data_IF_612420220804
#
_entry.id   IF_612420220804
#
_cell.length_a   1.000
_cell.length_b   1.000
_cell.length_c   1.000
_cell.angle_alpha   90.00
_cell.angle_beta   90.00
_cell.angle_gamma   90.00
#
_symmetry.space_group_name_H-M   'P 1'
#
loop_
_entity.id
_entity.type
_entity.pdbx_description
1 polymer ?
#
# COMPACT_ATOMS: atom_id res chain seq x y z
N UNK A 1 -63.65 54.35 -35.39
CA UNK A 1 -62.50 55.03 -35.16
C UNK A 1 -61.73 53.77 -35.18
N UNK A 2 -60.85 53.40 -36.48
CA UNK A 2 -60.07 52.17 -36.34
C UNK A 2 -59.11 52.34 -36.10
N UNK A 3 -58.20 51.98 -35.00
CA UNK A 3 -56.55 52.43 -34.59
C UNK A 3 -55.68 51.48 -35.81
N UNK A 4 -55.05 51.54 -36.58
CA UNK A 4 -53.64 50.94 -37.55
C UNK A 4 -52.92 49.75 -36.55
N UNK A 5 -53.12 48.91 -36.11
CA UNK A 5 -51.84 47.79 -35.97
C UNK A 5 -50.92 47.85 -36.06
N UNK A 6 -49.42 48.03 -35.82
CA UNK A 6 -48.09 48.28 -36.91
C UNK A 6 -47.90 47.34 -36.95
N UNK A 7 -47.47 46.95 -38.50
CA UNK A 7 -46.62 44.93 -38.63
C UNK A 7 -45.72 44.83 -37.69
N UNK A 8 -45.86 43.91 -37.14
CA UNK A 8 -44.50 42.97 -36.84
C UNK A 8 -43.33 42.52 -37.63
N UNK A 9 -42.11 43.51 -37.07
CA UNK A 9 -40.93 42.84 -38.82
C UNK A 9 -40.83 41.24 -38.47
N UNK A 10 -41.08 40.39 -39.66
CA UNK A 10 -40.42 38.75 -39.71
C UNK A 10 -39.37 39.15 -40.49
N UNK A 11 -38.24 38.81 -39.78
CA UNK A 11 -36.84 38.41 -40.44
C UNK A 11 -37.00 37.32 -41.63
N UNK A 12 -37.13 37.51 -42.55
CA UNK A 12 -37.29 36.40 -43.44
C UNK A 12 -35.84 36.13 -43.96
N UNK A 13 -35.52 34.87 -43.26
CA UNK A 13 -33.89 34.42 -43.44
C UNK A 13 -34.48 32.90 -44.85
N UNK A 14 -33.45 33.16 -45.73
CA UNK A 14 -33.31 32.61 -46.81
C UNK A 14 -33.60 30.94 -46.24
N UNK A 15 -33.97 29.89 -47.15
CA UNK A 15 -33.47 28.57 -46.58
C UNK A 15 -32.12 27.81 -45.92
N UNK A 16 -30.87 28.67 -46.92
CA UNK A 16 -29.69 28.50 -46.84
C UNK A 16 -29.54 28.62 -45.30
N UNK A 17 -29.99 29.96 -44.86
CA UNK A 17 -29.51 30.72 -43.21
C UNK A 17 -30.15 29.86 -42.76
N UNK A 18 -31.45 29.16 -42.99
CA UNK A 18 -31.84 28.83 -41.56
C UNK A 18 -31.08 27.36 -41.38
N UNK A 19 -31.12 26.84 -42.63
CA UNK A 19 -30.20 25.17 -42.44
C UNK A 19 -29.10 25.65 -41.79
N UNK A 20 -28.06 26.50 -42.40
CA UNK A 20 -27.24 26.57 -41.67
C UNK A 20 -26.96 27.19 -40.11
N UNK A 21 -27.87 27.49 -39.87
CA UNK A 21 -28.03 28.06 -38.78
C UNK A 21 -28.30 26.70 -37.40
N UNK A 22 -29.02 25.51 -37.96
CA UNK A 22 -29.67 24.06 -37.59
C UNK A 22 -28.39 23.89 -37.28
N UNK A 23 -27.30 23.93 -38.00
CA UNK A 23 -26.33 23.04 -38.19
C UNK A 23 -24.99 23.43 -37.43
N UNK A 24 -24.85 25.22 -37.24
CA UNK A 24 -24.27 25.39 -36.02
C UNK A 24 -24.82 25.12 -35.36
N UNK A 25 -25.78 25.09 -34.58
CA UNK A 25 -26.05 24.80 -33.29
C UNK A 25 -25.96 23.07 -32.76
N UNK A 26 -25.99 22.56 -33.58
CA UNK A 26 -25.49 20.90 -33.65
C UNK A 26 -24.07 21.14 -33.34
N UNK A 27 -23.24 21.92 -34.30
CA UNK A 27 -21.86 21.58 -34.17
C UNK A 27 -21.52 22.61 -32.69
N UNK A 28 -22.02 23.54 -32.28
CA UNK A 28 -21.53 24.09 -30.99
C UNK A 28 -22.10 23.22 -30.16
N UNK A 29 -23.01 22.39 -30.00
CA UNK A 29 -23.96 21.18 -29.15
C UNK A 29 -22.60 20.18 -28.98
N UNK A 30 -22.27 19.48 -30.04
CA UNK A 30 -21.09 18.67 -30.41
C UNK A 30 -19.73 19.02 -29.69
N UNK A 31 -19.56 20.18 -29.92
CA UNK A 31 -18.47 20.96 -28.99
C UNK A 31 -18.25 20.55 -27.58
N UNK A 32 -19.68 21.36 -27.02
CA UNK A 32 -19.74 21.44 -26.03
C UNK A 32 -19.61 20.12 -24.95
N UNK A 33 -20.54 19.08 -25.56
CA UNK A 33 -20.26 17.57 -25.44
C UNK A 33 -19.09 17.38 -25.29
N UNK A 34 -18.49 17.49 -26.24
CA UNK A 34 -16.76 16.92 -26.42
C UNK A 34 -16.00 17.21 -25.66
N UNK A 35 -16.29 18.70 -25.07
CA UNK A 35 -15.68 19.56 -24.19
C UNK A 35 -15.48 19.50 -22.38
N UNK A 36 -16.91 18.73 -22.52
CA UNK A 36 -17.27 18.15 -21.38
C UNK A 36 -16.51 17.12 -20.72
N UNK A 37 -16.99 16.57 -21.80
CA UNK A 37 -16.30 14.76 -22.06
C UNK A 37 -14.41 15.17 -21.77
N UNK A 38 -14.20 15.93 -22.69
CA UNK A 38 -12.84 15.85 -22.17
C UNK A 38 -12.58 16.88 -20.33
N UNK A 39 -13.60 17.65 -20.05
CA UNK A 39 -13.48 17.63 -18.55
C UNK A 39 -13.60 17.00 -17.30
N UNK A 40 -14.52 16.05 -17.76
CA UNK A 40 -14.95 14.91 -17.24
C UNK A 40 -13.84 13.90 -16.74
N UNK A 41 -13.32 13.91 -17.92
CA UNK A 41 -11.81 12.84 -18.48
C UNK A 41 -10.66 13.21 -17.45
N UNK A 42 -10.85 14.48 -16.99
CA UNK A 42 -9.65 15.11 -15.78
C UNK A 42 -9.80 15.15 -14.48
N UNK A 43 -11.65 14.56 -14.44
CA UNK A 43 -12.53 14.30 -13.05
C UNK A 43 -12.20 12.68 -12.89
N UNK A 44 -11.90 11.73 -14.01
CA UNK A 44 -11.59 10.41 -14.37
C UNK A 44 -10.23 9.83 -13.60
N UNK A 45 -9.50 10.90 -12.99
CA UNK A 45 -7.89 10.25 -13.08
C UNK A 45 -7.63 10.00 -11.63
N UNK A 46 -8.73 10.36 -10.58
CA UNK A 46 -8.33 10.39 -9.43
C UNK A 46 -8.49 8.81 -8.60
N UNK A 47 -9.01 7.56 -9.57
CA UNK A 47 -9.18 6.65 -8.95
C UNK A 47 -8.56 5.54 -9.29
N UNK A 48 -6.97 5.58 -10.49
CA UNK A 48 -6.03 5.05 -11.02
C UNK A 48 -5.02 5.06 -10.03
N UNK A 49 -4.32 6.18 -10.20
CA UNK A 49 -2.79 6.54 -9.87
C UNK A 49 -2.97 6.04 -8.01
N UNK A 50 -4.22 6.49 -7.20
CA UNK A 50 -4.11 5.97 -5.76
C UNK A 50 -3.58 4.30 -5.71
N UNK A 51 -4.09 3.74 -6.69
CA UNK A 51 -4.15 2.06 -6.56
C UNK A 51 -2.50 1.87 -6.81
N UNK A 52 -1.89 1.95 -7.89
CA UNK A 52 -1.12 1.69 -8.39
C UNK A 52 0.32 2.39 -7.06
N UNK A 53 0.14 3.42 -6.92
CA UNK A 53 1.37 4.47 -6.39
C UNK A 53 1.22 4.37 -5.09
N UNK A 54 0.36 3.88 -4.40
CA UNK A 54 0.79 4.25 -2.54
C UNK A 54 0.17 2.43 -1.95
N UNK A 55 -0.76 1.73 -2.49
CA UNK A 55 -1.81 0.71 -2.52
C UNK A 55 -1.06 -0.48 -2.35
N UNK A 56 -0.57 -0.99 -3.62
CA UNK A 56 0.33 -2.01 -4.03
C UNK A 56 1.66 -1.97 -3.05
N UNK A 57 2.09 -0.83 -3.49
CA UNK A 57 3.45 -0.43 -3.00
C UNK A 57 3.57 -1.05 -1.48
N UNK A 58 2.45 -0.67 -0.84
CA UNK A 58 2.61 -0.78 0.73
C UNK A 58 2.43 -2.04 1.27
N UNK A 59 1.41 -3.28 -0.03
CA UNK A 59 1.01 -4.62 0.29
C UNK A 59 2.46 -5.35 0.01
N UNK A 60 3.61 -4.71 -0.71
CA UNK A 60 4.43 -4.90 -1.42
C UNK A 60 5.63 -5.17 0.00
N UNK A 61 5.57 -3.82 0.13
CA UNK A 61 6.35 -3.58 1.55
C UNK A 61 5.99 -4.62 2.90
N UNK A 62 4.73 -5.11 3.47
CA UNK A 62 4.24 -5.55 3.80
C UNK A 62 4.73 -6.79 3.81
N UNK A 63 4.86 -7.42 2.69
CA UNK A 63 5.27 -8.59 2.21
C UNK A 63 7.06 -9.32 3.10
N UNK A 64 7.65 -7.75 2.19
CA UNK A 64 9.46 -7.97 2.33
C UNK A 64 9.59 -7.61 3.82
N UNK A 65 8.18 -6.68 4.76
CA UNK A 65 8.71 -7.07 6.04
C UNK A 65 8.59 -8.33 6.66
N UNK A 66 7.40 -8.92 6.21
CA UNK A 66 7.09 -10.61 6.61
C UNK A 66 8.75 -11.39 6.43
N UNK A 67 8.58 -11.43 5.13
CA UNK A 67 10.10 -12.27 4.56
C UNK A 67 11.41 -11.57 5.89
N UNK A 68 11.90 -10.70 5.79
CA UNK A 68 13.08 -10.05 6.86
C UNK A 68 12.54 -10.33 7.97
N UNK A 69 11.35 -10.69 8.83
CA UNK A 69 11.04 -10.85 9.91
C UNK A 69 11.45 -12.66 10.30
N UNK A 70 11.24 -13.35 9.19
CA UNK A 70 11.20 -15.11 8.99
C UNK A 70 12.63 -15.00 8.72
N UNK A 71 13.33 -14.39 8.44
CA UNK A 71 14.58 -14.29 7.85
C UNK A 71 15.65 -14.26 8.69
N UNK A 72 14.99 -13.30 9.63
CA UNK A 72 15.90 -12.86 10.85
C UNK A 72 16.08 -14.01 12.09
N UNK A 73 14.56 -14.17 11.62
CA UNK A 73 14.65 -15.73 13.25
C UNK A 73 15.01 -16.61 12.81
N UNK A 74 15.44 -17.09 10.97
CA UNK A 74 16.06 -18.23 11.00
C UNK A 74 18.21 -17.95 11.26
N UNK A 75 18.10 -16.74 10.58
CA UNK A 75 19.28 -16.51 11.39
C UNK A 75 19.62 -16.75 12.87
N UNK A 76 19.01 -15.83 13.47
CA UNK A 76 19.07 -16.04 15.29
C UNK A 76 19.14 -17.66 15.98
N UNK A 77 17.98 -18.44 14.85
CA UNK A 77 17.55 -19.84 15.16
C UNK A 77 19.40 -20.59 14.49
N UNK A 78 19.52 -20.03 13.74
CA UNK A 78 20.74 -20.74 13.37
C UNK A 78 22.09 -20.75 14.22
N UNK A 79 22.08 -19.39 14.22
CA UNK A 79 23.08 -18.73 15.13
C UNK A 79 23.53 -19.49 16.30
N UNK A 80 22.22 -19.66 17.33
CA UNK A 80 22.38 -20.02 19.03
C UNK A 80 22.06 -21.73 18.76
N UNK A 81 22.50 -22.27 17.31
CA UNK A 81 22.19 -23.77 17.22
C UNK A 81 23.77 -24.49 17.05
N UNK A 82 24.25 -23.41 15.61
CA UNK A 82 25.77 -23.59 15.21
C UNK A 82 26.34 -22.75 15.65
N UNK A 83 26.26 -21.23 16.14
CA UNK A 83 27.13 -20.40 16.36
C UNK A 83 28.58 -20.34 17.50
N UNK A 84 28.72 -21.61 17.76
CA UNK A 84 29.88 -22.49 18.31
C UNK A 84 30.93 -22.91 17.71
N UNK A 85 30.61 -22.72 16.29
CA UNK A 85 31.97 -22.68 15.25
C UNK A 85 31.98 -21.53 14.28
N UNK A 86 33.26 -20.83 14.22
CA UNK A 86 33.37 -19.47 13.89
C UNK A 86 32.58 -18.81 12.42
N UNK A 87 32.68 -20.11 11.93
CA UNK A 87 32.59 -20.21 10.06
C UNK A 87 31.04 -20.02 10.08
N UNK A 88 30.40 -20.85 10.51
CA UNK A 88 28.27 -20.82 10.91
C UNK A 88 28.24 -19.71 12.03
N UNK A 89 29.03 -19.20 12.76
CA UNK A 89 28.68 -17.98 13.83
C UNK A 89 28.69 -17.13 12.36
N UNK A 90 29.61 -16.70 11.49
CA UNK A 90 29.58 -15.46 10.84
C UNK A 90 28.49 -15.59 9.48
N UNK A 91 28.18 -17.03 8.68
CA UNK A 91 27.11 -16.97 8.38
C UNK A 91 25.79 -16.50 9.01
N UNK A 92 25.14 -17.18 9.55
CA UNK A 92 24.07 -17.06 10.43
C UNK A 92 23.58 -15.45 11.06
N UNK A 93 24.85 -14.85 11.39
CA UNK A 93 24.99 -13.32 11.53
C UNK A 93 24.89 -12.55 10.54
N UNK A 94 25.44 -12.57 9.54
CA UNK A 94 25.39 -12.70 7.97
C UNK A 94 23.46 -12.52 7.55
N UNK A 95 23.24 -13.83 7.58
CA UNK A 95 21.76 -13.88 7.44
C UNK A 95 20.74 -13.20 8.20
N UNK A 96 20.82 -13.17 9.52
CA UNK A 96 20.03 -12.45 10.68
C UNK A 96 20.51 -11.17 9.99
N UNK A 97 21.53 -10.38 9.63
CA UNK A 97 21.56 -8.71 9.49
C UNK A 97 20.85 -8.47 7.90
N UNK A 98 21.13 -9.85 7.34
CA UNK A 98 20.29 -9.28 6.30
C UNK A 98 18.44 -9.03 5.71
N UNK A 99 18.21 -10.19 7.04
CA UNK A 99 16.59 -10.01 7.49
C UNK A 99 16.48 -8.50 8.14
N UNK A 100 17.27 -8.20 8.93
CA UNK A 100 16.88 -7.04 9.32
C UNK A 100 17.30 -5.71 8.20
N UNK A 101 18.36 -5.83 7.53
CA UNK A 101 18.26 -4.67 6.02
C UNK A 101 17.17 -5.14 5.37
N UNK A 102 16.26 -6.24 5.15
CA UNK A 102 14.94 -6.15 4.56
C UNK A 102 13.92 -5.26 5.59
N UNK A 103 13.76 -5.48 6.83
CA UNK A 103 12.75 -4.92 7.81
C UNK A 103 13.17 -3.75 7.65
N UNK A 104 14.27 -3.15 7.94
CA UNK A 104 14.33 -2.05 7.84
C UNK A 104 13.42 -0.92 6.49
N UNK A 105 14.29 -1.23 5.27
CA UNK A 105 13.73 -0.48 4.35
C UNK A 105 12.13 -0.87 4.10
N UNK A 106 11.82 -2.29 4.22
CA UNK A 106 10.23 -2.15 4.02
C UNK A 106 9.81 -1.57 5.41
N UNK A 107 9.74 -1.26 6.34
CA UNK A 107 9.23 -0.14 6.89
C UNK A 107 9.56 1.26 6.77
N UNK A 108 10.74 1.60 6.14
CA UNK A 108 10.78 3.15 5.83
C UNK A 108 9.39 3.20 4.55
N UNK A 109 10.03 2.06 3.63
CA UNK A 109 8.80 2.20 2.60
C UNK A 109 7.45 2.45 2.99
N UNK A 110 7.43 1.49 3.85
CA UNK A 110 5.91 1.76 4.45
C UNK A 110 5.38 3.04 5.02
N UNK A 111 6.46 3.59 5.96
CA UNK A 111 6.56 4.83 5.96
C UNK A 111 6.13 5.94 5.41
N UNK A 112 6.86 5.96 4.27
CA UNK A 112 7.12 6.69 3.12
C UNK A 112 5.39 6.71 2.52
N UNK A 113 4.92 6.12 2.37
CA UNK A 113 3.50 5.68 1.65
C UNK A 113 2.41 6.05 2.89
N UNK A 114 2.72 6.00 4.27
CA UNK A 114 1.86 6.08 4.99
C UNK A 114 1.36 7.79 5.17
N UNK A 115 2.10 8.73 4.38
CA UNK A 115 2.44 10.41 4.29
C UNK A 115 0.81 10.20 3.59
N UNK A 116 0.68 9.41 2.87
CA UNK A 116 -0.46 9.65 1.68
C UNK A 116 -2.01 8.98 2.52
N UNK A 117 -1.82 8.12 3.37
CA UNK A 117 -2.80 7.32 3.57
C UNK A 117 -4.02 8.49 4.19
N UNK A 118 -5.37 8.08 4.28
CA UNK A 118 -6.60 8.95 4.71
C UNK A 118 -7.05 7.95 5.81
N UNK A 119 -6.92 6.82 6.01
CA UNK A 119 -7.90 6.27 7.15
C UNK A 119 -6.70 5.76 8.36
N UNK A 120 -7.22 7.43 9.26
CA UNK A 120 -6.02 7.80 10.67
C UNK A 120 -6.09 6.04 11.42
N UNK A 121 -7.19 4.98 11.05
CA UNK A 121 -6.35 3.91 12.19
C UNK A 121 -5.13 3.36 11.34
N UNK A 122 -5.45 3.42 10.17
CA UNK A 122 -4.36 2.49 9.73
C UNK A 122 -2.19 2.88 10.20
N UNK A 123 -2.65 4.57 10.28
CA UNK A 123 -1.42 5.54 10.72
C UNK A 123 -1.12 4.95 12.02
N UNK A 124 -1.72 4.73 12.82
CA UNK A 124 -2.24 4.28 13.92
C UNK A 124 -1.54 2.38 14.33
N UNK A 125 -1.45 1.33 13.54
CA UNK A 125 -1.43 0.09 13.58
C UNK A 125 -0.06 0.35 12.42
N UNK A 126 0.45 0.96 11.86
CA UNK A 126 1.84 1.65 11.58
C UNK A 126 3.23 1.79 12.78
N UNK A 127 2.32 2.70 13.75
CA UNK A 127 2.81 3.50 14.65
C UNK A 127 3.33 1.95 16.03
N UNK A 128 1.95 1.25 15.98
CA UNK A 128 2.17 -0.01 16.55
C UNK A 128 3.39 -0.81 16.04
N UNK A 129 2.96 -1.37 14.85
CA UNK A 129 4.05 -1.74 13.83
C UNK A 129 5.29 -1.76 14.78
N UNK A 130 5.86 -0.25 14.20
CA UNK A 130 6.86 -0.10 14.83
C UNK A 130 7.87 -0.32 16.39
N UNK A 131 6.48 0.17 17.36
CA UNK A 131 7.15 -0.22 18.44
C UNK A 131 7.53 -1.54 18.82
N UNK A 132 6.21 -2.73 18.24
CA UNK A 132 7.05 -4.13 18.10
C UNK A 132 8.26 -4.43 17.41
N UNK A 133 8.54 -3.89 16.23
CA UNK A 133 9.61 -4.34 15.59
C UNK A 133 10.96 -3.90 16.71
N UNK A 134 11.01 -2.61 17.17
CA UNK A 134 11.90 -2.04 17.92
C UNK A 134 11.90 -3.17 18.95
N UNK A 135 11.38 -3.14 19.77
CA UNK A 135 11.03 -4.52 20.98
C UNK A 135 11.57 -6.07 20.50
N UNK A 136 11.13 -6.47 19.31
CA UNK A 136 11.62 -7.83 18.55
C UNK A 136 12.89 -7.17 18.19
N UNK A 137 13.70 -6.43 18.26
CA UNK A 137 15.13 -5.99 17.64
C UNK A 137 15.83 -6.30 19.03
N UNK A 138 15.05 -5.41 20.05
CA UNK A 138 16.25 -6.11 21.50
C UNK A 138 15.84 -7.51 22.19
N UNK A 139 14.99 -7.74 21.64
CA UNK A 139 14.79 -9.16 22.49
C UNK A 139 15.63 -10.27 21.26
N UNK A 140 15.63 -9.96 20.26
CA UNK A 140 17.05 -10.72 19.05
C UNK A 140 18.21 -10.85 19.74
N UNK A 141 18.63 -9.79 19.93
CA UNK A 141 19.96 -9.19 20.50
C UNK A 141 20.18 -9.52 21.70
N UNK A 142 19.48 -9.42 22.53
CA UNK A 142 19.76 -10.45 24.10
C UNK A 142 19.72 -11.82 23.68
N UNK A 143 19.07 -12.23 23.31
CA UNK A 143 19.36 -13.44 22.67
C UNK A 143 20.80 -14.07 22.46
N UNK A 144 21.28 -13.03 21.48
CA UNK A 144 22.39 -13.47 20.70
C UNK A 144 23.21 -13.27 21.94
N UNK A 145 23.65 -12.09 22.63
CA UNK A 145 24.12 -12.29 23.86
C UNK A 145 24.83 -12.98 24.55
N UNK A 146 23.46 -13.51 25.02
CA UNK A 146 23.46 -14.82 25.64
C UNK A 146 23.76 -16.03 25.54
N UNK A 147 23.64 -16.00 23.72
CA UNK A 147 23.73 -17.42 23.19
C UNK A 147 24.95 -17.96 23.41
N UNK A 148 25.49 -19.25 24.06
CA UNK A 148 26.62 -20.02 23.58
C UNK A 148 27.44 -19.70 25.06
N UNK A 149 27.09 -19.12 26.36
CA UNK A 149 27.17 -18.80 27.53
C UNK A 149 26.86 -20.13 28.05
N UNK A 150 27.45 -19.95 29.22
CA UNK A 150 26.97 -21.08 30.44
C UNK A 150 25.69 -20.98 30.52
N UNK A 151 24.90 -20.32 30.38
CA UNK A 151 23.35 -20.21 30.24
C UNK A 151 22.60 -20.29 28.89
N UNK A 152 22.85 -21.18 28.16
CA UNK A 152 22.34 -21.27 26.72
C UNK A 152 21.16 -21.74 26.85
N UNK A 153 20.74 -21.96 27.44
CA UNK A 153 18.73 -22.82 27.53
C UNK A 153 18.34 -21.21 27.92
N UNK A 154 18.46 -20.30 28.42
CA UNK A 154 17.87 -18.82 28.23
C UNK A 154 18.06 -18.23 26.75
N UNK A 155 18.99 -18.46 26.10
CA UNK A 155 18.85 -17.97 24.55
C UNK A 155 17.48 -18.38 23.96
N UNK A 156 17.46 -19.77 24.01
CA UNK A 156 16.35 -20.62 23.58
C UNK A 156 15.03 -20.10 23.95
N UNK A 157 14.98 -20.02 25.43
CA UNK A 157 13.85 -19.90 25.87
C UNK A 157 13.31 -17.81 25.35
N UNK A 158 14.39 -17.45 25.12
CA UNK A 158 14.31 -15.90 25.28
C UNK A 158 13.28 -15.90 23.68
N UNK A 159 14.11 -16.46 22.90
CA UNK A 159 13.83 -16.67 21.37
C UNK A 159 12.09 -17.50 21.04
N UNK A 160 11.75 -18.31 21.89
CA UNK A 160 10.57 -18.78 21.92
C UNK A 160 9.49 -18.36 22.54
N UNK A 161 9.68 -17.08 23.76
CA UNK A 161 8.79 -17.04 24.50
C UNK A 161 9.03 -15.33 24.47
N UNK A 162 9.50 -14.89 23.81
CA UNK A 162 9.57 -13.24 23.72
C UNK A 162 9.86 -12.90 21.84
N UNK A 163 10.87 -13.17 21.27
CA UNK A 163 10.74 -13.05 19.99
C UNK A 163 9.81 -13.53 18.96
N UNK A 164 9.81 -14.85 18.86
CA UNK A 164 8.55 -15.56 18.42
C UNK A 164 7.32 -14.83 18.53
N UNK A 165 6.50 -14.81 19.67
CA UNK A 165 5.95 -14.05 19.92
C UNK A 165 5.25 -12.79 19.47
N UNK A 166 6.49 -11.92 19.65
CA UNK A 166 6.35 -10.63 19.22
C UNK A 166 6.24 -10.56 17.55
N UNK A 167 7.08 -11.47 16.94
CA UNK A 167 7.16 -11.68 15.69
C UNK A 167 5.83 -12.05 15.12
N UNK A 168 5.30 -12.80 15.49
CA UNK A 168 3.51 -13.38 15.31
C UNK A 168 2.86 -12.12 15.04
N UNK A 169 3.20 -11.07 16.58
CA UNK A 169 2.20 -9.87 16.66
C UNK A 169 2.44 -9.11 15.48
N UNK A 170 3.77 -8.83 14.81
CA UNK A 170 3.48 -8.40 13.85
C UNK A 170 2.84 -8.45 12.59
N UNK A 171 3.28 -9.68 12.60
CA UNK A 171 2.15 -10.48 11.38
C UNK A 171 1.18 -10.19 11.19
N UNK A 172 0.79 -10.36 12.19
CA UNK A 172 -0.91 -10.43 12.14
C UNK A 172 -1.05 -8.52 12.03
N UNK A 173 -0.70 -7.57 12.89
CA UNK A 173 -1.10 -6.46 12.48
C UNK A 173 -0.76 -6.39 11.14
N UNK A 174 0.45 -6.72 10.35
CA UNK A 174 0.63 -6.33 8.91
C UNK A 174 -0.87 -7.02 8.07
N UNK A 175 -1.20 -8.45 8.49
CA UNK A 175 -2.38 -9.06 8.16
C UNK A 175 -3.49 -8.09 8.19
N UNK A 176 -3.57 -7.63 9.24
CA UNK A 176 -4.84 -7.20 9.58
C UNK A 176 -5.04 -5.37 8.80
N UNK A 177 -3.41 -4.69 8.54
CA UNK A 177 -3.51 -3.85 7.95
C UNK A 177 -3.79 -4.19 6.11
N UNK A 178 -3.50 -5.36 5.79
CA UNK A 178 -3.91 -5.73 4.43
C UNK A 178 -5.54 -6.00 4.55
N UNK A 179 -5.95 -6.84 5.40
CA UNK A 179 -7.08 -7.44 5.40
C UNK A 179 -8.13 -6.21 5.36
N UNK A 180 -7.83 -4.43 6.15
CA UNK A 180 -8.65 -3.60 5.93
C UNK A 180 -8.82 -2.95 4.34
N UNK A 181 -7.51 -2.90 4.36
CA UNK A 181 -7.21 -2.56 2.97
C UNK A 181 -8.00 -3.22 1.65
N UNK A 182 -8.59 -4.52 2.30
CA UNK A 182 -9.23 -5.19 1.05
C UNK A 182 -10.83 -5.47 1.49
N UNK A 183 -11.17 -4.10 2.53
CA UNK A 183 -12.69 -3.68 2.44
C UNK A 183 -13.24 -2.72 1.64
N UNK A 184 -12.14 -2.19 1.18
CA UNK A 184 -12.50 -1.01 -0.02
C UNK A 184 -13.32 -1.47 -1.47
N UNK A 185 -13.61 -0.71 -1.83
CA UNK A 185 -14.95 -0.99 -2.82
C UNK A 185 -13.46 -1.74 -3.88
N UNK A 186 -14.37 -3.18 -4.73
CA UNK A 186 -13.62 -3.69 -5.40
C UNK A 186 -13.72 -3.37 -6.56
N UNK A 187 -12.00 -2.77 -6.92
CA UNK A 187 -12.24 -2.85 -8.68
C UNK A 187 -11.03 -3.44 -9.32
N UNK A 188 -11.16 -3.83 -10.73
CA UNK A 188 -10.29 -4.93 -10.91
C UNK A 188 -8.76 -5.24 -10.55
N UNK A 189 -8.19 -4.00 -10.03
CA UNK A 189 -6.78 -3.82 -9.83
C UNK A 189 -6.88 -4.57 -8.28
N UNK A 190 -8.10 -4.22 -7.75
CA UNK A 190 -7.63 -4.89 -6.55
C UNK A 190 -8.12 -6.34 -6.69
N UNK A 191 -9.00 -7.16 -7.04
CA UNK A 191 -8.31 -8.50 -7.99
C UNK A 191 -7.35 -9.04 -7.79
N UNK A 192 -6.26 -8.31 -8.61
CA UNK A 192 -4.87 -9.09 -8.56
C UNK A 192 -4.51 -8.73 -7.45
N UNK A 193 -4.50 -7.35 -6.75
CA UNK A 193 -4.19 -7.59 -5.34
C UNK A 193 -4.75 -8.59 -4.37
N UNK A 194 -5.69 -8.71 -4.18
CA UNK A 194 -6.15 -10.15 -3.59
C UNK A 194 -5.90 -11.50 -4.01
N UNK A 195 -5.39 -11.36 -4.93
CA UNK A 195 -4.64 -12.80 -6.15
C UNK A 195 -3.22 -12.90 -5.46
N UNK A 196 -2.61 -11.70 -5.42
CA UNK A 196 -1.31 -11.76 -5.24
C UNK A 196 -0.80 -11.67 -3.67
N UNK A 197 -1.82 -11.41 -2.34
CA UNK A 197 -1.68 -11.63 -0.89
C UNK A 197 -2.22 -13.27 -1.18
N UNK A 198 -3.48 -13.62 -1.60
CA UNK A 198 -3.50 -15.10 -2.01
C UNK A 198 -2.75 -16.17 -2.14
N UNK A 199 -1.44 -15.64 -2.83
CA UNK A 199 -0.17 -16.41 -3.71
C UNK A 199 0.37 -16.49 -2.34
N UNK A 200 0.76 -15.10 -1.80
CA UNK A 200 2.15 -14.77 -0.54
C UNK A 200 1.48 -15.36 0.31
N UNK A 201 0.13 -16.19 0.75
CA UNK A 201 -0.31 -16.76 2.15
C UNK A 201 0.21 -17.70 1.74
N UNK A 202 0.68 -18.77 1.02
CA UNK A 202 0.81 -20.42 0.48
C UNK A 202 1.93 -20.71 0.83
#
# INVERSE_FOLDING_TARGET
>A
MNEPAQPIKSIKFSVQKKLLLGFGVILILFSLMAVNNLLQIQNIVTIEERLIDVRLPTVMAGMDLTDGIHLSLAGLRGYIILGKEPNKAELFKAERQQGWKKIDSALQQMMDFSKNWTVPKNKQLLNEMKSLVDEFRQAQQEAEDISHQPDNIPALKMLLTQAAPQAKKIVAAITSLIDEEALLAATPERKQLLKLLADSRG
#
